data_IF_362853151212
#
_entry.id   IF_362853151212
#
_cell.length_a   1.000
_cell.length_b   1.000
_cell.length_c   1.000
_cell.angle_alpha   90.00
_cell.angle_beta   90.00
_cell.angle_gamma   90.00
#
_symmetry.space_group_name_H-M   'P 1'
#
loop_
_entity.id
_entity.type
_entity.pdbx_description
1 polymer ?
#
# COMPACT_ATOMS: atom_id res chain seq x y z
N UNK A 1 -15.23 -0.63 -0.32
CA UNK A 1 -15.82 0.83 -0.24
C UNK A 1 -17.31 0.76 -0.67
N UNK A 2 -17.42 2.15 0.34
CA UNK A 2 -19.27 1.96 0.05
C UNK A 2 -19.38 3.41 0.71
N UNK A 3 -20.33 4.59 -0.76
CA UNK A 3 -20.51 5.79 -0.23
C UNK A 3 -22.13 5.64 0.87
N UNK A 4 -21.95 6.50 1.32
CA UNK A 4 -23.23 7.79 1.73
C UNK A 4 -22.98 8.69 2.96
N UNK A 5 -24.37 9.27 3.47
CA UNK A 5 -24.50 10.71 4.35
C UNK A 5 -24.12 10.20 5.50
N UNK A 6 -23.48 11.18 6.08
CA UNK A 6 -23.26 11.11 7.34
C UNK A 6 -24.04 12.62 8.48
N UNK A 7 -25.05 12.24 8.92
CA UNK A 7 -25.97 13.41 9.18
C UNK A 7 -24.99 14.24 10.26
N UNK A 8 -24.83 15.68 9.97
CA UNK A 8 -23.99 16.23 10.98
C UNK A 8 -22.90 16.17 10.31
N UNK A 9 -22.09 15.58 9.17
CA UNK A 9 -20.66 14.84 9.17
C UNK A 9 -19.75 16.33 9.19
N UNK A 10 -20.42 17.51 9.18
CA UNK A 10 -19.63 18.71 8.76
C UNK A 10 -19.53 19.27 10.21
N UNK A 11 -20.31 19.05 10.89
CA UNK A 11 -20.32 19.78 12.37
C UNK A 11 -19.12 19.39 13.30
N UNK A 12 -19.11 20.30 14.31
CA UNK A 12 -17.60 20.33 15.31
C UNK A 12 -17.22 18.75 16.18
N UNK A 13 -18.98 17.98 16.24
CA UNK A 13 -18.88 17.14 16.85
C UNK A 13 -18.30 15.68 16.03
N UNK A 14 -18.51 15.75 14.70
CA UNK A 14 -18.26 14.51 13.68
C UNK A 14 -17.15 14.80 13.35
N UNK A 15 -16.81 16.04 12.30
CA UNK A 15 -15.62 16.38 12.23
C UNK A 15 -14.20 15.48 12.50
N UNK A 16 -14.10 15.50 13.69
CA UNK A 16 -12.79 14.39 14.34
C UNK A 16 -12.84 13.51 13.96
N UNK A 17 -14.13 12.63 14.14
CA UNK A 17 -14.52 11.39 13.67
C UNK A 17 -14.32 10.94 12.33
N UNK A 18 -15.01 11.75 11.52
CA UNK A 18 -14.47 11.39 10.14
C UNK A 18 -13.10 11.91 9.21
N UNK A 19 -12.54 12.34 10.52
CA UNK A 19 -10.91 12.50 9.80
C UNK A 19 -10.21 10.94 9.12
N UNK A 20 -9.46 10.96 7.90
CA UNK A 20 -8.84 10.14 7.16
C UNK A 20 -7.54 9.36 8.06
N UNK A 21 -8.05 8.20 8.13
CA UNK A 21 -7.26 7.41 8.87
C UNK A 21 -7.55 6.74 10.20
N UNK A 22 -8.86 7.43 10.54
CA UNK A 22 -9.94 6.58 11.42
C UNK A 22 -10.54 5.19 11.36
N UNK A 23 -10.97 4.55 12.22
CA UNK A 23 -11.98 3.73 12.29
C UNK A 23 -13.12 3.73 13.09
N UNK A 24 -13.96 3.59 12.55
CA UNK A 24 -15.19 3.45 12.76
C UNK A 24 -16.40 2.04 12.75
N UNK A 25 -16.84 1.72 13.63
CA UNK A 25 -18.03 1.30 13.57
C UNK A 25 -19.19 1.92 12.25
N UNK A 26 -19.63 1.57 11.15
CA UNK A 26 -20.67 1.99 10.68
C UNK A 26 -21.74 1.39 10.38
N UNK A 27 -23.07 2.15 10.00
CA UNK A 27 -24.48 1.31 10.13
C UNK A 27 -25.09 1.92 8.92
N UNK A 28 -24.94 1.36 7.52
CA UNK A 28 -25.46 2.20 6.73
C UNK A 28 -26.93 1.91 6.81
N UNK A 29 -27.72 2.66 6.23
CA UNK A 29 -29.41 2.71 5.90
C UNK A 29 -30.16 3.39 4.91
N UNK A 30 -30.85 2.74 4.33
CA UNK A 30 -31.32 3.42 2.98
C UNK A 30 -32.88 2.71 2.67
N UNK A 31 -33.65 3.26 1.99
CA UNK A 31 -34.98 3.09 2.26
C UNK A 31 -35.12 1.89 0.65
N UNK A 32 -34.07 2.42 -0.07
CA UNK A 32 -33.61 0.83 -1.21
C UNK A 32 -32.02 0.52 -1.40
N UNK A 33 -31.80 -0.28 -2.11
CA UNK A 33 -30.32 -0.35 -1.74
C UNK A 33 -29.39 -0.28 -2.96
N UNK A 34 -29.94 0.60 -3.94
CA UNK A 34 -29.55 1.66 -5.14
C UNK A 34 -29.41 3.02 -4.29
N UNK A 35 -30.27 3.39 -3.35
CA UNK A 35 -29.88 4.82 -2.42
C UNK A 35 -28.49 5.04 -1.98
N UNK A 36 -28.07 6.10 -2.01
CA UNK A 36 -26.74 6.57 -1.32
C UNK A 36 -27.01 6.31 0.42
N UNK A 37 -27.92 6.47 0.36
CA UNK A 37 -28.23 6.12 2.31
C UNK A 37 -27.57 7.13 2.78
N UNK A 38 -27.25 6.32 4.55
CA UNK A 38 -26.55 7.35 5.62
C UNK A 38 -26.24 6.17 6.55
N UNK A 39 -25.00 6.75 6.87
CA UNK A 39 -24.56 6.26 8.07
C UNK A 39 -24.56 6.53 9.43
N UNK A 40 -24.73 6.03 10.35
CA UNK A 40 -24.68 6.00 11.54
C UNK A 40 -22.99 5.97 11.92
N UNK A 41 -22.47 6.28 12.41
CA UNK A 41 -20.73 6.04 12.72
C UNK A 41 -20.49 6.47 14.08
N UNK A 42 -20.06 5.28 14.50
CA UNK A 42 -19.39 5.37 16.00
C UNK A 42 -17.67 5.24 15.77
N UNK A 43 -16.81 5.90 16.65
CA UNK A 43 -15.60 5.95 16.66
C UNK A 43 -15.15 4.56 17.36
N UNK A 44 -13.71 3.70 16.65
CA UNK A 44 -13.42 2.66 17.51
C UNK A 44 -12.19 2.80 17.76
N UNK A 45 -11.11 3.21 16.82
CA UNK A 45 -9.51 3.84 16.70
C UNK A 45 -9.64 5.42 16.26
N UNK A 46 -8.55 6.16 16.98
CA UNK A 46 -8.45 7.58 16.66
C UNK A 46 -7.17 7.58 16.08
N UNK A 47 -6.88 7.41 14.61
CA UNK A 47 -5.68 7.68 14.14
C UNK A 47 -5.34 9.21 13.88
N UNK A 48 -5.73 9.74 13.56
CA UNK A 48 -6.27 11.47 13.01
C UNK A 48 -4.94 12.54 13.71
N UNK A 49 -4.46 12.06 15.08
CA UNK A 49 -3.71 13.12 15.40
C UNK A 49 -2.28 12.89 15.01
N UNK A 50 -2.47 10.99 15.11
CA UNK A 50 -0.90 10.89 14.20
C UNK A 50 -0.64 10.89 13.16
N UNK A 51 -1.69 10.51 12.22
CA UNK A 51 -1.22 11.19 10.91
C UNK A 51 -1.10 12.28 10.39
N UNK A 52 -1.94 13.61 11.10
CA UNK A 52 -1.67 14.64 11.03
C UNK A 52 -0.22 15.38 11.57
N UNK A 53 0.38 14.77 12.80
CA UNK A 53 1.44 14.82 13.14
C UNK A 53 3.18 14.85 12.04
N UNK A 54 3.01 13.92 10.74
CA UNK A 54 3.84 14.02 10.37
C UNK A 54 3.42 14.24 8.61
N UNK A 55 4.24 14.60 7.89
CA UNK A 55 3.68 14.78 6.62
C UNK A 55 4.13 13.46 5.88
N UNK A 56 4.36 12.36 6.10
CA UNK A 56 4.83 11.00 5.67
C UNK A 56 3.23 10.13 5.55
N UNK A 57 2.76 10.29 7.19
CA UNK A 57 1.53 10.11 7.51
C UNK A 57 0.54 10.48 6.39
N UNK A 58 0.79 11.56 6.07
CA UNK A 58 -0.56 12.58 5.50
C UNK A 58 -0.71 11.83 3.93
N UNK A 59 0.74 11.84 3.63
CA UNK A 59 1.13 11.46 1.93
C UNK A 59 1.00 9.95 2.00
N UNK A 60 0.71 9.01 3.00
CA UNK A 60 0.89 7.53 2.91
C UNK A 60 -0.92 7.39 3.31
N UNK A 61 -1.48 8.10 4.05
CA UNK A 61 -3.11 7.71 4.36
C UNK A 61 -3.72 7.67 2.77
N UNK A 62 -2.63 9.30 2.46
CA UNK A 62 -3.73 10.08 1.21
C UNK A 62 -3.68 9.03 0.07
N UNK A 63 -2.55 7.97 -0.08
CA UNK A 63 -2.14 7.29 -1.36
C UNK A 63 -3.00 5.74 -1.17
N UNK A 64 -3.02 5.79 0.41
CA UNK A 64 -4.54 4.68 0.63
C UNK A 64 -5.55 4.55 0.13
N UNK A 65 -6.00 5.81 0.50
CA UNK A 65 -7.01 6.13 0.52
C UNK A 65 -7.28 6.13 -1.20
N UNK A 66 -6.48 6.81 -2.06
CA UNK A 66 -6.67 6.80 -3.54
C UNK A 66 -6.46 5.41 -4.28
N UNK A 67 -6.07 4.74 -3.56
CA UNK A 67 -5.85 2.89 -4.10
C UNK A 67 -6.95 2.13 -3.46
N UNK A 68 -7.37 2.49 -2.60
CA UNK A 68 -8.69 2.05 -2.15
C UNK A 68 -9.82 2.20 -2.66
N UNK A 69 -10.15 3.56 -3.70
CA UNK A 69 -11.27 3.86 -4.11
C UNK A 69 -10.71 3.17 -5.79
N UNK A 70 -10.42 2.24 -6.07
CA UNK A 70 -9.92 1.78 -7.27
C UNK A 70 -10.79 0.29 -7.10
N UNK A 71 -11.39 0.35 -5.81
CA UNK A 71 -12.17 -1.20 -5.59
C UNK A 71 -13.65 -0.70 -5.79
N UNK A 72 -14.45 -2.06 -6.35
CA UNK A 72 -15.30 -1.79 -6.67
C UNK A 72 -16.57 -1.27 -5.00
N UNK A 73 -17.60 -0.49 -5.30
CA UNK A 73 -18.43 -0.05 -4.45
C UNK A 73 -19.52 -1.45 -3.57
N UNK A 74 -19.51 -1.47 -2.87
CA UNK A 74 -20.44 -2.53 -1.86
C UNK A 74 -19.87 -4.10 -2.11
N UNK A 75 -18.78 -4.25 -2.72
CA UNK A 75 -18.24 -4.99 -2.41
C UNK A 75 -17.09 -5.48 -1.16
N UNK A 76 -16.96 -6.76 -0.53
CA UNK A 76 -16.02 -6.81 0.59
C UNK A 76 -14.83 -7.19 0.32
N UNK A 77 -13.33 -6.65 1.02
CA UNK A 77 -11.94 -7.20 0.52
C UNK A 77 -11.87 -7.12 1.92
N UNK A 78 -12.02 -7.96 2.83
CA UNK A 78 -11.59 -8.45 4.10
C UNK A 78 -9.93 -8.24 4.47
N UNK A 79 -9.12 -8.63 3.30
CA UNK A 79 -7.98 -8.98 3.71
C UNK A 79 -7.27 -7.87 2.76
N UNK A 80 -7.57 -6.68 2.09
CA UNK A 80 -7.48 -5.27 1.34
C UNK A 80 -7.70 -4.72 2.97
N UNK A 81 -8.91 -4.88 3.68
CA UNK A 81 -9.04 -3.84 5.37
C UNK A 81 -7.90 -4.38 6.07
N UNK A 82 -7.89 -5.44 6.24
CA UNK A 82 -7.22 -5.76 7.33
C UNK A 82 -5.48 -5.80 7.09
N UNK A 83 -5.23 -5.55 5.79
CA UNK A 83 -3.74 -5.12 5.57
C UNK A 83 -3.49 -2.94 6.00
N UNK A 84 -4.33 -2.57 5.10
CA UNK A 84 -4.84 -1.01 5.61
C UNK A 84 -4.84 -0.88 7.11
N UNK A 85 -5.57 -1.44 7.61
CA UNK A 85 -5.52 -1.30 9.23
C UNK A 85 -4.04 -1.58 10.25
N UNK A 86 -3.54 -2.66 9.45
CA UNK A 86 -1.75 -2.79 10.09
C UNK A 86 -1.51 -1.73 9.36
N UNK A 87 -1.42 -1.23 8.16
CA UNK A 87 -0.52 0.14 7.43
C UNK A 87 -0.43 1.39 8.04
N UNK A 88 -1.81 1.22 8.84
CA UNK A 88 -2.59 2.72 9.21
C UNK A 88 -1.76 2.59 10.71
N UNK A 89 -1.50 1.67 11.33
CA UNK A 89 -1.27 1.77 12.73
C UNK A 89 0.37 1.70 13.09
N UNK A 90 0.82 1.35 11.76
CA UNK A 90 2.85 2.05 11.84
C UNK A 90 2.88 3.04 11.52
N UNK A 91 2.07 4.04 11.36
CA UNK A 91 2.69 5.31 10.68
C UNK A 91 3.53 6.30 11.88
N UNK A 92 4.28 5.95 12.88
CA UNK A 92 4.56 6.30 13.98
C UNK A 92 6.02 6.16 13.34
N UNK A 93 6.34 4.60 12.51
CA UNK A 93 7.91 4.71 12.13
C UNK A 93 7.74 4.45 10.83
N UNK A 94 8.47 5.41 9.96
CA UNK A 94 8.30 5.87 8.81
C UNK A 94 8.91 4.44 7.74
N UNK A 95 9.39 3.52 8.44
CA UNK A 95 10.39 2.50 7.55
C UNK A 95 9.18 1.37 7.88
N UNK A 96 8.46 1.13 9.30
CA UNK A 96 7.49 0.39 9.13
C UNK A 96 6.27 0.53 7.71
N UNK A 97 6.19 2.18 7.82
CA UNK A 97 4.98 2.49 7.25
C UNK A 97 5.35 1.83 5.43
N UNK A 98 6.72 2.40 5.51
CA UNK A 98 7.25 2.08 3.64
C UNK A 98 7.20 0.61 3.72
N UNK A 99 7.70 -0.24 4.62
CA UNK A 99 7.72 -1.97 4.04
C UNK A 99 6.06 -2.08 3.58
N UNK A 100 5.25 -1.73 4.63
CA UNK A 100 3.80 -1.90 5.08
C UNK A 100 2.81 -1.22 3.84
N UNK A 101 2.95 0.24 3.46
CA UNK A 101 2.88 0.40 2.09
C UNK A 101 3.00 0.18 0.80
N UNK A 102 4.34 -0.40 0.58
CA UNK A 102 4.61 -1.38 -0.51
C UNK A 102 3.93 -3.65 -0.64
N UNK A 103 3.73 -3.53 0.65
CA UNK A 103 3.12 -4.81 1.07
C UNK A 103 1.46 -4.27 0.64
N UNK A 104 1.19 -3.30 0.98
CA UNK A 104 -0.22 -2.78 0.18
C UNK A 104 -0.76 -2.37 -1.44
N UNK A 105 0.20 -1.93 -1.57
CA UNK A 105 0.37 -1.87 -3.26
C UNK A 105 0.61 -3.38 -3.65
N UNK A 106 1.32 -4.35 -3.31
CA UNK A 106 0.90 -5.24 -3.75
C UNK A 106 -0.07 -6.46 -3.62
N UNK A 107 -0.45 -6.06 -2.15
CA UNK A 107 -2.19 -6.53 -2.30
C UNK A 107 -2.73 -6.10 -3.20
N UNK A 108 -3.30 -5.03 -3.33
CA UNK A 108 -3.76 -4.08 -4.28
C UNK A 108 -3.75 -4.69 -5.58
N UNK A 109 -2.84 -5.11 -6.07
CA UNK A 109 -2.32 -5.34 -7.52
C UNK A 109 -2.91 -6.85 -7.57
N UNK A 110 -2.91 -7.66 -6.46
CA UNK A 110 -3.38 -9.43 -6.57
C UNK A 110 -4.89 -8.86 -6.59
N UNK A 111 -5.87 -8.21 -5.47
CA UNK A 111 -7.04 -8.03 -5.59
C UNK A 111 -7.73 -7.25 -6.84
N UNK A 112 -7.14 -6.72 -7.60
CA UNK A 112 -7.40 -6.06 -8.70
C UNK A 112 -7.37 -7.25 -10.28
N UNK A 113 -6.45 -7.93 -9.84
CA UNK A 113 -6.34 -9.27 -10.81
C UNK A 113 -4.44 -8.91 -11.72
N UNK A 114 -4.01 -8.36 -10.79
CA UNK A 114 -2.87 -8.27 -11.68
C UNK A 114 -1.84 -8.83 -10.42
N UNK A 115 -2.01 -9.84 -9.36
CA UNK A 115 -1.25 -10.23 -8.67
C UNK A 115 0.08 -10.58 -9.26
N UNK A 116 1.35 -10.45 -8.79
CA UNK A 116 2.65 -11.24 -8.93
C UNK A 116 3.26 -12.53 -8.31
N UNK A 117 3.31 -13.64 -9.49
CA UNK A 117 4.02 -14.66 -8.50
C UNK A 117 5.50 -14.92 -8.02
N UNK A 118 5.42 -15.03 -6.94
CA UNK A 118 6.81 -14.63 -5.90
C UNK A 118 6.99 -15.78 -5.71
N UNK A 119 6.25 -16.84 -5.78
CA UNK A 119 6.69 -18.26 -5.02
C UNK A 119 7.27 -18.98 -5.29
N UNK A 120 7.53 -18.78 -6.78
CA UNK A 120 9.00 -19.37 -7.33
C UNK A 120 9.21 -19.13 -8.71
N UNK A 121 10.62 -19.44 -9.13
CA UNK A 121 11.05 -18.97 -10.20
C UNK A 121 10.68 -19.34 -11.77
N UNK A 122 10.06 -18.39 -12.50
CA UNK A 122 9.30 -18.91 -13.46
C UNK A 122 9.93 -19.51 -14.62
N UNK A 123 11.69 -19.06 -14.11
CA UNK A 123 12.68 -20.04 -15.31
C UNK A 123 12.65 -21.83 -14.81
N UNK A 124 13.04 -22.18 -13.70
CA UNK A 124 13.75 -23.20 -13.02
C UNK A 124 12.40 -23.75 -12.18
N UNK A 125 11.83 -23.23 -11.36
CA UNK A 125 11.07 -23.28 -10.76
C UNK A 125 11.07 -23.72 -8.89
N UNK A 126 12.37 -23.09 -9.04
CA UNK A 126 13.54 -23.16 -7.56
C UNK A 126 12.08 -22.34 -7.11
N UNK A 127 12.80 -22.25 -5.19
CA UNK A 127 10.96 -21.78 -4.56
C UNK A 127 12.33 -20.85 -3.16
N UNK A 128 13.89 -20.86 -3.64
CA UNK A 128 15.01 -20.20 -2.63
C UNK A 128 15.63 -19.30 -3.76
N UNK A 129 16.24 -18.83 -3.21
CA UNK A 129 17.05 -17.31 -3.38
C UNK A 129 16.08 -16.56 -4.41
N UNK A 130 14.97 -16.21 -4.12
CA UNK A 130 14.63 -15.56 -5.64
C UNK A 130 14.73 -13.82 -5.10
N UNK A 131 15.77 -13.21 -5.71
CA UNK A 131 16.14 -11.90 -5.77
C UNK A 131 15.39 -10.96 -7.29
N UNK A 132 14.88 -11.66 -7.89
CA UNK A 132 14.51 -10.43 -8.99
C UNK A 132 13.34 -10.62 -9.63
N UNK A 133 12.42 -10.24 -10.02
CA UNK A 133 11.48 -10.42 -10.77
C UNK A 133 11.19 -9.79 -12.21
N UNK A 134 10.76 -10.06 -13.20
CA UNK A 134 10.56 -10.34 -14.30
C UNK A 134 9.34 -9.25 -14.46
N UNK A 135 9.94 -7.67 -15.24
CA UNK A 135 8.52 -6.48 -15.52
C UNK A 135 8.10 -7.35 -16.72
N UNK A 136 8.51 -8.24 -17.62
CA UNK A 136 7.27 -9.08 -18.51
C UNK A 136 6.11 -9.49 -17.97
N UNK A 137 6.44 -10.60 -16.85
CA UNK A 137 5.09 -10.94 -16.41
C UNK A 137 5.29 -11.17 -15.25
N UNK A 138 5.86 -10.62 -14.23
CA UNK A 138 5.44 -10.63 -12.81
C UNK A 138 5.62 -11.64 -11.86
N UNK A 139 6.53 -12.50 -12.40
CA UNK A 139 6.60 -13.70 -11.68
C UNK A 139 8.35 -13.25 -11.08
N UNK A 140 8.60 -14.05 -10.28
CA UNK A 140 9.82 -14.24 -9.63
C UNK A 140 10.99 -14.93 -9.77
N UNK A 141 12.36 -14.56 -10.17
CA UNK A 141 13.31 -14.85 -10.97
C UNK A 141 14.58 -15.30 -10.12
N UNK A 142 15.27 -16.53 -9.83
CA UNK A 142 16.40 -16.93 -8.86
C UNK A 142 17.31 -16.44 -9.10
N UNK A 143 18.29 -15.66 -8.09
CA UNK A 143 19.42 -15.38 -8.34
C UNK A 143 20.05 -15.92 -9.74
N UNK A 144 20.60 -17.87 -9.46
CA UNK A 144 21.41 -18.18 -11.31
C UNK A 144 20.74 -18.02 -12.49
N UNK A 145 19.45 -17.85 -12.51
CA UNK A 145 18.68 -18.03 -13.60
C UNK A 145 18.46 -16.44 -14.25
N UNK A 146 18.61 -15.01 -13.08
CA UNK A 146 18.85 -13.72 -13.48
C UNK A 146 19.65 -13.35 -13.52
N UNK A 147 20.64 -14.11 -13.44
CA UNK A 147 22.12 -13.16 -13.19
C UNK A 147 22.68 -12.48 -14.66
N UNK A 148 22.60 -13.66 -16.16
CA UNK A 148 22.13 -13.00 -17.65
C UNK A 148 21.30 -11.81 -17.72
N UNK A 149 20.55 -11.89 -16.90
CA UNK A 149 19.33 -10.26 -17.37
C UNK A 149 19.38 -9.11 -15.98
N UNK A 150 20.40 -9.35 -15.13
CA UNK A 150 19.98 -8.67 -14.21
C UNK A 150 19.66 -6.93 -14.27
N UNK A 151 20.43 -6.67 -15.52
CA UNK A 151 19.73 -5.14 -16.07
C UNK A 151 18.51 -4.91 -16.43
N UNK A 152 17.59 -6.40 -16.92
CA UNK A 152 16.42 -6.36 -16.78
C UNK A 152 15.45 -6.42 -16.02
N UNK A 153 15.78 -6.79 -15.08
CA UNK A 153 15.01 -7.44 -13.85
C UNK A 153 14.91 -6.13 -12.92
N UNK A 154 13.73 -6.52 -12.73
CA UNK A 154 13.87 -5.57 -11.17
C UNK A 154 13.91 -6.52 -10.05
N UNK A 155 14.93 -5.62 -8.77
CA UNK A 155 14.61 -6.80 -7.93
C UNK A 155 14.00 -6.88 -6.82
N UNK A 156 13.59 -7.86 -6.08
CA UNK A 156 12.32 -8.47 -5.20
C UNK A 156 13.04 -8.16 -3.83
N UNK A 157 12.63 -7.38 -2.95
CA UNK A 157 13.04 -6.98 -1.84
C UNK A 157 13.01 -8.16 -0.94
N UNK A 158 13.67 -8.36 0.03
CA UNK A 158 13.30 -9.37 1.22
C UNK A 158 12.12 -9.68 1.87
N UNK A 159 11.87 -8.49 2.10
CA UNK A 159 10.70 -8.27 2.96
C UNK A 159 9.33 -9.03 2.54
N UNK A 160 9.46 -8.60 0.76
CA UNK A 160 8.60 -9.06 0.07
C UNK A 160 8.54 -10.99 -0.34
N UNK A 161 10.08 -11.81 0.38
CA UNK A 161 9.78 -12.78 0.11
C UNK A 161 9.16 -13.72 0.85
N UNK A 162 8.58 -15.33 0.87
CA UNK A 162 7.96 -15.85 1.73
C UNK A 162 9.34 -16.57 2.65
N UNK A 163 9.40 -16.25 3.78
CA UNK A 163 10.10 -17.10 4.49
C UNK A 163 11.52 -16.95 4.80
N UNK A 164 11.71 -15.44 4.29
CA UNK A 164 13.15 -14.96 4.26
C UNK A 164 13.13 -13.55 5.05
N UNK A 165 12.19 -13.70 6.16
CA UNK A 165 12.54 -12.49 7.03
C UNK A 165 14.14 -12.17 7.47
N UNK A 166 14.86 -11.48 6.69
CA UNK A 166 16.44 -11.69 7.02
C UNK A 166 16.44 -10.98 8.57
N UNK A 167 17.75 -11.25 9.04
CA UNK A 167 18.15 -11.25 10.47
C UNK A 167 18.15 -10.17 10.86
N UNK A 168 18.30 -8.99 9.62
CA UNK A 168 18.77 -7.33 10.12
C UNK A 168 17.76 -6.54 9.61
N UNK A 169 16.53 -6.89 9.35
CA UNK A 169 15.07 -5.90 8.71
C UNK A 169 15.75 -6.24 7.26
N UNK A 170 15.65 -4.30 6.78
CA UNK A 170 15.09 -3.86 5.37
C UNK A 170 16.55 -2.77 5.35
N UNK A 171 17.01 -2.52 4.22
CA UNK A 171 17.90 -1.57 3.89
C UNK A 171 17.01 -0.64 3.13
N UNK A 172 17.67 0.92 2.99
CA UNK A 172 17.08 2.12 2.20
C UNK A 172 16.75 1.23 0.16
N UNK A 173 17.64 0.68 -0.04
CA UNK A 173 18.04 0.06 -1.44
C UNK A 173 16.22 -0.92 -1.86
N UNK A 174 16.31 -2.07 -0.34
CA UNK A 174 15.21 -2.59 0.15
C UNK A 174 13.90 -1.75 -0.26
N UNK A 175 13.62 -0.63 0.12
CA UNK A 175 12.32 0.45 0.10
C UNK A 175 12.61 0.53 -1.13
N UNK A 176 13.76 0.82 -1.74
CA UNK A 176 13.76 1.76 -3.29
C UNK A 176 13.25 0.75 -4.35
N UNK A 177 13.80 -0.53 -3.94
CA UNK A 177 13.43 -1.68 -5.10
C UNK A 177 11.83 -2.17 -4.80
N UNK A 178 11.27 -2.04 -3.76
CA UNK A 178 9.92 -1.87 -3.56
C UNK A 178 9.31 -1.46 -4.28
N UNK A 179 9.44 -0.21 -4.09
CA UNK A 179 8.59 0.96 -4.69
C UNK A 179 9.15 1.36 -5.97
N UNK A 180 9.58 0.49 -6.69
CA UNK A 180 10.27 0.58 -7.93
C UNK A 180 9.00 -0.94 -8.34
N UNK A 181 9.03 -1.70 -7.80
CA UNK A 181 8.82 -3.19 -8.25
C UNK A 181 7.00 -2.78 -8.55
N UNK A 182 6.54 -2.30 -7.09
CA UNK A 182 4.84 -2.03 -7.19
C UNK A 182 4.39 -1.03 -7.94
N UNK A 183 5.34 0.14 -8.12
CA UNK A 183 5.08 1.34 -8.76
C UNK A 183 5.14 0.93 -10.52
N UNK A 184 5.85 0.14 -10.83
CA UNK A 184 5.65 -0.41 -12.36
C UNK A 184 4.58 -1.30 -12.92
N UNK A 185 4.29 -2.09 -12.08
CA UNK A 185 3.36 -2.82 -12.34
C UNK A 185 2.11 -1.92 -11.61
N UNK A 186 1.43 -1.36 -10.80
CA UNK A 186 0.51 -0.32 -10.96
C UNK A 186 0.05 0.37 -12.09
N UNK A 187 1.54 1.54 -12.32
CA UNK A 187 1.41 2.50 -13.59
C UNK A 187 1.03 1.49 -14.32
N UNK A 188 2.01 0.50 -14.96
CA UNK A 188 1.57 -0.35 -16.29
C UNK A 188 0.08 -0.88 -16.72
N UNK A 189 -0.44 -1.55 -15.43
CA UNK A 189 -1.76 -2.36 -15.28
C UNK A 189 -2.84 -1.96 -14.81
N UNK A 190 -2.44 -0.93 -13.55
CA UNK A 190 -4.33 -0.21 -13.38
C UNK A 190 -4.13 1.63 -13.50
N UNK A 191 -3.32 2.11 -13.40
CA UNK A 191 -3.28 3.74 -13.44
C UNK A 191 -3.26 3.87 -15.53
N UNK A 192 -2.38 3.87 -16.13
CA UNK A 192 -2.44 3.92 -17.89
C UNK A 192 -3.30 3.57 -18.14
N UNK A 193 -3.65 2.35 -17.81
CA UNK A 193 -5.76 2.10 -18.88
C UNK A 193 -6.55 2.93 -18.12
N UNK A 194 -5.69 3.85 -17.26
CA UNK A 194 -7.15 4.62 -16.34
C UNK A 194 -6.85 6.08 -16.73
N UNK A 195 -5.94 6.21 -17.86
CA UNK A 195 -5.48 7.40 -18.22
C UNK A 195 -4.62 8.34 -16.77
N UNK A 196 -4.16 7.66 -16.28
CA UNK A 196 -3.97 8.32 -14.68
C UNK A 196 -2.02 7.88 -14.60
N UNK A 197 -1.70 8.94 -13.94
CA UNK A 197 0.39 8.38 -13.07
C UNK A 197 0.33 8.14 -11.79
N UNK A 198 1.33 8.19 -11.56
CA UNK A 198 1.73 7.94 -9.98
C UNK A 198 0.59 8.99 -9.40
N UNK A 199 0.27 8.65 -8.13
CA UNK A 199 -0.39 10.40 -7.30
C UNK A 199 0.82 10.93 -6.49
N UNK A 200 0.81 12.15 -6.28
CA UNK A 200 1.71 12.84 -6.41
C UNK A 200 1.68 12.66 -4.65
N UNK A 201 1.28 12.17 -4.31
CA UNK A 201 0.71 11.29 -2.75
C UNK A 201 1.98 10.05 -2.11
N UNK A 202 1.55 9.47 -3.53
CA UNK A 202 2.79 8.41 -3.51
C UNK A 202 4.08 8.53 -3.67
N UNK A 203 4.66 9.96 -4.01
CA UNK A 203 5.93 10.53 -4.77
C UNK A 203 6.01 11.62 -3.11
N UNK A 204 5.45 12.36 -2.77
CA UNK A 204 5.33 12.49 -1.41
C UNK A 204 5.64 11.90 -0.47
N UNK A 205 5.37 10.61 -0.50
CA UNK A 205 5.49 9.95 0.72
C UNK A 205 6.90 9.38 0.81
N UNK A 206 7.33 8.50 -0.80
CA UNK A 206 8.86 7.89 -1.09
C UNK A 206 9.72 8.99 -0.81
N UNK A 207 8.99 10.61 -1.27
CA UNK A 207 10.31 11.48 -0.93
C UNK A 207 10.73 11.97 0.39
N UNK A 208 9.49 11.13 1.14
CA UNK A 208 9.43 12.17 2.80
C UNK A 208 10.42 10.56 3.37
N UNK A 209 10.82 9.60 2.96
CA UNK A 209 11.18 8.24 3.67
C UNK A 209 12.93 8.67 3.01
N UNK A 210 13.12 8.42 1.98
CA UNK A 210 14.14 9.42 1.10
C UNK A 210 14.62 10.23 2.04
N UNK A 211 14.40 11.22 2.55
CA UNK A 211 15.01 12.60 3.23
C UNK A 211 15.17 12.23 5.31
N UNK A 212 14.07 10.68 5.28
CA UNK A 212 14.38 10.64 6.75
C UNK A 212 15.45 9.96 6.68
N UNK A 213 15.76 9.14 5.76
CA UNK A 213 17.10 7.74 5.94
C UNK A 213 18.68 8.84 5.60
N UNK A 214 18.16 9.72 4.84
CA UNK A 214 19.71 10.53 4.85
C UNK A 214 20.05 11.41 5.81
N UNK A 215 18.86 11.77 6.65
CA UNK A 215 19.10 12.39 8.26
C UNK A 215 20.03 11.58 9.21
N UNK A 216 19.27 10.53 9.19
CA UNK A 216 19.76 9.04 9.92
C UNK A 216 21.12 9.03 9.81
N UNK A 217 21.65 8.20 8.37
CA UNK A 217 22.62 8.05 7.59
C UNK A 217 23.69 9.02 8.22
N UNK A 218 23.55 10.70 8.02
CA UNK A 218 24.01 11.78 8.13
C UNK A 218 24.68 11.83 9.41
N UNK A 219 24.10 11.29 10.85
CA UNK A 219 23.89 11.76 12.08
C UNK A 219 24.30 10.49 12.74
N UNK A 220 25.15 9.65 12.15
CA UNK A 220 26.42 8.54 12.81
C UNK A 220 27.52 8.48 11.88
#
# INVERSE_FOLDING_TARGET
RHLGLVRGGAGSRMRPLLQPGNSVTAVWRARLDEHLGYYQVEGTRMRAATVLASSHAVYGVTHLASLARLLPERDPHEDIYDTLERTLDDFDDIGEAAVHLVKFELAMLAELGFGLDLSACAATGATQDLIYVSPKSGAAVSRQAGEPWRDKLLRLPPFLRQNEAGPNGWSDQDLQDGFALTGLFLLRHVLEPRGQGHSDARDGFINAVTKHRARISSAV
#
